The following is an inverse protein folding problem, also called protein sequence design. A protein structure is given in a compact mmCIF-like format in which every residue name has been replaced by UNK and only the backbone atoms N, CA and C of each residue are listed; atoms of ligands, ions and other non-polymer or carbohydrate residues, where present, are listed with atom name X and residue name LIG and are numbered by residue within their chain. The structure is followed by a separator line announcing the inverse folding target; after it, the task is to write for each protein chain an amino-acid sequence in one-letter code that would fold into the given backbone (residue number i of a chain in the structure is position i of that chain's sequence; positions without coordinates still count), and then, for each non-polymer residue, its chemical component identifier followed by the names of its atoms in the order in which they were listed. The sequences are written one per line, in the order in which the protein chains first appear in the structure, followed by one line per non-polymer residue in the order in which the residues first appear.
data_IF_337496111923
#
_entry.id   IF_337496111923
#
_cell.length_a   1.000
_cell.length_b   1.000
_cell.length_c   1.000
_cell.angle_alpha   90.00
_cell.angle_beta   90.00
_cell.angle_gamma   90.00
#
_symmetry.space_group_name_H-M   'P 1'
#
loop_
_entity.id
_entity.type
_entity.pdbx_description
1 polymer ?
#
# COMPACT_ATOMS: atom_id res chain seq x y z
N UNK A 1 -7.69 2.84 -27.29
CA UNK A 1 -8.38 3.81 -26.47
C UNK A 1 -7.32 4.31 -25.38
N UNK A 2 -6.79 5.09 -24.90
CA UNK A 2 -5.52 5.51 -25.16
C UNK A 2 -5.19 5.70 -23.53
N UNK A 3 -5.60 4.70 -22.61
CA UNK A 3 -5.29 5.38 -21.41
C UNK A 3 -3.86 5.81 -21.11
N UNK A 4 -3.70 6.68 -21.18
CA UNK A 4 -2.27 7.25 -20.95
C UNK A 4 -2.06 7.44 -19.42
N UNK A 5 -0.92 6.08 -19.11
CA UNK A 5 -0.35 6.49 -18.15
C UNK A 5 0.29 7.11 -17.56
N UNK A 6 -0.01 8.40 -17.04
CA UNK A 6 0.47 9.68 -16.79
C UNK A 6 1.44 8.75 -15.41
N UNK A 7 2.18 8.40 -15.47
CA UNK A 7 3.50 8.26 -14.70
C UNK A 7 4.31 9.55 -14.32
N UNK A 8 3.59 10.68 -13.27
CA UNK A 8 4.30 11.78 -13.22
C UNK A 8 5.35 11.00 -11.31
N UNK A 9 6.84 10.04 -12.36
CA UNK A 9 7.80 9.95 -11.34
C UNK A 9 8.84 11.18 -10.65
N UNK A 10 7.93 11.38 -9.71
CA UNK A 10 8.79 12.50 -8.54
C UNK A 10 9.53 12.26 -7.60
N UNK A 11 10.34 12.65 -7.98
CA UNK A 11 12.10 11.94 -6.76
C UNK A 11 11.69 13.17 -5.43
N UNK A 12 11.78 12.49 -4.29
CA UNK A 12 11.41 13.01 -3.03
C UNK A 12 12.90 12.54 -2.26
N UNK A 13 12.84 13.46 -1.39
CA UNK A 13 13.93 13.45 -0.53
C UNK A 13 13.34 13.42 1.03
N UNK A 14 12.28 13.43 0.63
CA UNK A 14 10.90 13.75 1.60
C UNK A 14 10.44 12.18 1.81
N UNK A 15 10.37 11.79 3.13
CA UNK A 15 10.00 9.94 3.15
C UNK A 15 8.24 9.92 3.68
N UNK A 16 7.70 10.52 3.75
CA UNK A 16 6.24 10.55 3.87
C UNK A 16 5.37 11.16 2.72
N UNK A 17 4.35 10.52 2.34
CA UNK A 17 2.90 10.91 1.36
C UNK A 17 1.87 11.31 2.98
N UNK A 18 1.47 12.24 2.13
CA UNK A 18 0.42 13.37 3.20
C UNK A 18 -0.78 13.24 2.03
N UNK A 19 -2.13 12.79 2.34
CA UNK A 19 -3.38 12.59 2.14
C UNK A 19 -4.10 13.90 2.63
N UNK A 20 -4.35 15.47 2.02
CA UNK A 20 -5.30 16.80 2.29
C UNK A 20 -6.51 16.53 1.70
N UNK A 21 -7.34 16.94 2.39
CA UNK A 21 -8.51 18.06 1.79
C UNK A 21 -8.37 19.29 2.16
N UNK A 22 -8.49 20.48 1.29
CA UNK A 22 -8.86 21.60 2.38
C UNK A 22 -8.19 21.86 3.17
N UNK A 23 -6.89 22.10 2.84
CA UNK A 23 -5.53 22.56 3.33
C UNK A 23 -5.59 21.88 4.90
N UNK A 24 -6.54 20.43 5.30
CA UNK A 24 -6.19 19.69 6.66
C UNK A 24 -5.62 18.05 5.95
N UNK A 25 -4.65 17.84 6.81
CA UNK A 25 -4.14 16.25 6.63
C UNK A 25 -5.22 15.71 7.12
N UNK A 26 -5.15 14.49 6.54
CA UNK A 26 -5.94 13.50 6.71
C UNK A 26 -5.35 12.16 7.08
N UNK A 27 -4.43 12.07 6.32
CA UNK A 27 -3.44 10.82 6.30
C UNK A 27 -2.01 11.08 6.41
N UNK A 28 -1.16 10.27 7.07
CA UNK A 28 0.29 9.76 6.37
C UNK A 28 0.69 8.78 6.22
N UNK A 29 1.27 8.40 5.13
CA UNK A 29 2.46 7.39 5.02
C UNK A 29 3.59 7.63 5.03
N UNK A 30 4.33 7.21 6.50
CA UNK A 30 5.62 7.48 6.61
C UNK A 30 6.72 6.26 5.89
N UNK A 31 7.67 6.16 5.30
CA UNK A 31 8.21 5.11 4.65
C UNK A 31 9.92 5.06 5.32
N UNK A 32 10.28 4.14 6.15
CA UNK A 32 11.83 4.46 6.09
C UNK A 32 12.77 3.12 6.01
N UNK A 33 14.00 3.19 5.92
CA UNK A 33 14.90 2.41 6.23
C UNK A 33 14.66 2.01 7.36
N UNK A 34 15.14 0.44 7.49
CA UNK A 34 15.18 -0.02 9.21
C UNK A 34 16.49 -0.04 9.78
N UNK A 35 16.47 0.64 10.70
CA UNK A 35 17.58 1.17 11.94
C UNK A 35 18.27 0.34 11.51
N UNK A 36 19.53 0.22 11.06
CA UNK A 36 21.34 -0.39 10.65
C UNK A 36 21.85 -1.12 11.91
N UNK A 37 21.42 -0.37 12.95
CA UNK A 37 22.52 -0.60 13.77
C UNK A 37 21.59 -1.63 14.78
N UNK A 38 20.29 -1.40 14.47
CA UNK A 38 20.19 -3.07 15.14
C UNK A 38 19.59 -4.13 14.30
N UNK A 39 19.03 -3.99 12.97
CA UNK A 39 18.46 -4.94 12.18
C UNK A 39 19.73 -4.81 10.84
N UNK A 40 20.13 -6.07 10.66
CA UNK A 40 20.62 -6.59 9.34
C UNK A 40 19.82 -6.73 8.65
N UNK A 41 19.68 -5.34 7.53
CA UNK A 41 18.59 -5.60 6.42
C UNK A 41 19.19 -5.74 5.31
N UNK A 42 18.97 -6.72 4.43
CA UNK A 42 19.67 -7.24 3.32
C UNK A 42 19.13 -7.13 1.99
N UNK A 43 17.72 -6.68 2.35
CA UNK A 43 16.57 -7.28 0.63
C UNK A 43 15.84 -6.30 0.42
N UNK A 44 16.03 -5.04 0.60
CA UNK A 44 15.83 -3.71 0.80
C UNK A 44 14.03 -3.71 1.57
N UNK A 45 14.13 -4.09 2.74
CA UNK A 45 13.08 -4.03 3.68
C UNK A 45 13.12 -2.71 4.41
N UNK A 46 11.97 -2.41 4.36
CA UNK A 46 11.17 -1.05 5.27
C UNK A 46 9.82 -1.16 6.18
N UNK A 47 9.94 -0.10 6.77
CA UNK A 47 9.54 0.18 8.28
C UNK A 47 8.39 1.51 7.63
N UNK A 48 7.36 1.19 7.51
CA UNK A 48 6.24 1.94 7.28
C UNK A 48 4.84 2.57 8.63
N UNK A 49 5.00 3.80 8.36
CA UNK A 49 4.03 4.24 9.43
C UNK A 49 2.94 4.76 8.83
N UNK A 50 1.63 4.10 8.83
CA UNK A 50 0.43 4.75 8.54
C UNK A 50 -0.39 5.68 9.53
N UNK A 51 -0.62 6.90 9.88
CA UNK A 51 -0.62 7.94 10.64
C UNK A 51 -2.15 8.09 10.44
N UNK A 52 -3.50 8.54 10.72
CA UNK A 52 -4.50 9.07 10.68
C UNK A 52 -4.50 10.53 11.54
N UNK A 53 -5.49 10.96 11.36
CA UNK A 53 -5.92 12.42 12.02
C UNK A 53 -5.49 12.42 13.35
N UNK A 54 -4.86 13.52 13.61
CA UNK A 54 -4.36 13.52 15.20
C UNK A 54 -5.15 13.74 15.99
N UNK A 55 -4.96 12.92 17.10
CA UNK A 55 -6.17 12.48 18.16
C UNK A 55 -7.82 12.01 17.47
N UNK A 56 -7.93 11.73 16.32
CA UNK A 56 -9.14 11.26 15.97
C UNK A 56 -8.83 10.00 15.27
N UNK A 57 -9.55 8.55 15.73
CA UNK A 57 -8.99 7.01 15.32
C UNK A 57 -9.51 7.15 13.91
N UNK A 58 -9.09 5.83 13.03
CA UNK A 58 -10.00 5.27 11.92
C UNK A 58 -11.44 4.49 12.91
N UNK A 59 -12.31 5.36 12.32
CA UNK A 59 -14.05 4.90 12.28
C UNK A 59 -14.14 3.03 12.30
N UNK A 60 -12.85 2.80 11.00
CA UNK A 60 -13.08 1.59 10.71
C UNK A 60 -11.79 1.17 10.28
N UNK A 61 -11.23 0.08 11.31
CA UNK A 61 -9.75 -0.66 11.16
C UNK A 61 -10.36 -2.10 10.45
N UNK A 62 -10.01 -2.69 9.26
CA UNK A 62 -9.61 -4.01 9.14
C UNK A 62 -8.21 -4.38 8.47
N UNK A 63 -8.35 -5.61 9.32
CA UNK A 63 -7.08 -6.75 8.81
C UNK A 63 -7.40 -7.39 7.85
N UNK A 64 -6.51 -7.93 6.52
CA UNK A 64 -7.15 -8.80 5.83
C UNK A 64 -6.02 -9.88 6.13
N UNK A 65 -6.66 -11.17 6.30
CA UNK A 65 -6.27 -12.26 6.52
C UNK A 65 -6.25 -13.41 5.09
N UNK A 66 -5.87 -14.71 5.29
CA UNK A 66 -5.86 -15.19 4.46
C UNK A 66 -7.01 -15.68 3.69
N UNK A 67 -8.16 -16.10 4.17
CA UNK A 67 -9.77 -15.78 3.95
C UNK A 67 -10.85 -15.53 4.33
N UNK A 68 -10.43 -14.49 5.00
CA UNK A 68 -11.55 -13.52 5.58
C UNK A 68 -10.85 -12.16 5.98
N UNK A 69 -11.65 -10.79 6.95
CA UNK A 69 -10.68 -9.90 7.35
C UNK A 69 -11.36 -9.72 8.78
N UNK A 70 -10.78 -9.25 9.49
CA UNK A 70 -10.88 -8.97 11.03
C UNK A 70 -10.99 -7.73 11.11
N UNK A 71 -12.51 -7.23 11.79
CA UNK A 71 -12.78 -5.83 11.82
C UNK A 71 -11.67 -5.57 13.97
N UNK A 72 -10.90 -4.45 13.65
CA UNK A 72 -10.72 -4.17 15.20
C UNK A 72 -11.56 -3.69 16.02
N UNK A 73 -11.77 -3.95 16.88
CA UNK A 73 -12.99 -2.72 18.01
C UNK A 73 -12.40 -1.76 18.64
N UNK A 74 -10.99 -1.57 19.54
CA UNK A 74 -10.63 -0.86 19.87
C UNK A 74 -10.50 0.63 18.97
N UNK A 75 -10.27 1.63 19.71
CA UNK A 75 -9.74 3.21 18.74
C UNK A 75 -8.39 2.92 18.27
N UNK A 76 -8.16 2.79 17.17
CA UNK A 76 -6.89 2.68 16.31
C UNK A 76 -6.19 4.19 15.52
N UNK A 77 -5.16 4.62 16.19
CA UNK A 77 -4.85 6.14 15.67
C UNK A 77 -3.88 5.78 14.44
N UNK A 78 -2.97 5.00 14.79
CA UNK A 78 -1.89 4.71 13.57
C UNK A 78 -1.25 2.99 14.10
N UNK A 79 -0.89 2.88 12.72
CA UNK A 79 -0.32 1.59 12.62
C UNK A 79 1.25 1.52 12.36
N UNK A 80 2.06 0.91 12.89
CA UNK A 80 3.57 0.70 12.14
C UNK A 80 3.38 -0.99 11.27
N UNK A 81 4.66 -1.05 10.32
CA UNK A 81 4.16 -2.14 10.01
C UNK A 81 6.07 -2.29 9.67
N UNK A 82 6.84 -3.16 10.42
CA UNK A 82 8.41 -3.49 10.06
C UNK A 82 8.31 -4.23 9.19
N UNK A 83 8.36 -3.92 8.02
CA UNK A 83 8.65 -5.13 7.04
C UNK A 83 9.63 -6.06 6.76
N UNK A 84 10.36 -6.17 8.16
CA UNK A 84 11.80 -6.97 8.06
C UNK A 84 11.78 -8.36 9.05
N UNK A 85 12.85 -9.11 9.08
CA UNK A 85 12.72 -10.47 9.93
C UNK A 85 14.05 -9.45 10.57
N UNK A 86 14.27 -9.93 11.79
CA UNK A 86 15.48 -9.35 12.43
C UNK A 86 16.12 -10.19 13.78
N UNK A 87 17.25 -10.43 14.09
CA UNK A 87 17.80 -11.04 15.09
C UNK A 87 17.84 -10.64 16.47
N UNK A 88 17.31 -11.35 17.61
CA UNK A 88 17.33 -10.83 18.64
C UNK A 88 17.68 -11.95 19.82
N UNK A 89 18.44 -11.85 20.21
CA UNK A 89 19.36 -12.86 21.48
C UNK A 89 19.58 -14.30 20.86
N UNK A 90 19.90 -14.36 19.50
CA UNK A 90 20.03 -15.44 18.70
C UNK A 90 18.46 -15.68 18.34
N UNK A 91 17.33 -15.27 18.44
CA UNK A 91 16.02 -15.81 17.70
C UNK A 91 15.48 -15.04 17.07
N UNK A 92 15.50 -15.36 15.72
CA UNK A 92 15.13 -14.60 14.38
C UNK A 92 13.68 -14.26 14.61
N UNK A 93 12.96 -12.87 14.91
CA UNK A 93 11.60 -12.13 14.83
C UNK A 93 11.32 -11.89 13.48
N UNK A 94 9.76 -12.71 13.22
CA UNK A 94 9.40 -12.49 12.11
C UNK A 94 8.91 -10.80 11.95
N UNK A 95 8.26 -10.35 10.74
CA UNK A 95 7.81 -9.35 10.70
C UNK A 95 6.42 -8.66 11.05
N UNK A 96 6.71 -7.47 11.42
CA UNK A 96 5.15 -7.77 12.45
C UNK A 96 4.65 -5.87 12.18
N UNK A 97 3.14 -6.50 12.23
CA UNK A 97 2.51 -5.05 12.19
C UNK A 97 2.06 -4.87 13.74
N UNK A 98 1.87 -3.59 14.26
CA UNK A 98 1.27 -2.92 15.31
C UNK A 98 0.13 -1.88 15.14
N UNK A 99 -0.95 -2.36 15.52
CA UNK A 99 -2.06 -1.22 15.75
C UNK A 99 -1.87 -0.79 17.29
N UNK A 100 -1.88 0.80 17.16
CA UNK A 100 -1.32 0.93 17.97
C UNK A 100 -2.92 2.50 18.23
N UNK A 101 -3.23 2.92 19.70
CA UNK A 101 -4.08 3.85 20.57
C UNK A 101 -3.46 4.89 20.43
N UNK A 102 -4.15 6.22 20.85
CA UNK A 102 -3.89 7.81 20.67
C UNK A 102 -2.34 7.52 21.60
N UNK A 103 -1.97 6.86 22.99
CA UNK A 103 -0.56 7.18 23.43
C UNK A 103 -0.12 5.77 22.65
N UNK A 104 0.39 5.75 21.52
CA UNK A 104 1.25 5.16 20.86
C UNK A 104 1.46 3.85 21.65
N UNK A 105 0.90 3.46 22.21
CA UNK A 105 0.91 1.65 23.22
C UNK A 105 0.17 1.34 22.33
N UNK A 106 0.93 -0.26 21.70
CA UNK A 106 0.29 -1.02 21.20
C UNK A 106 -0.73 -1.69 22.15
N UNK A 107 -1.75 -1.94 20.78
CA UNK A 107 -3.10 -2.61 21.62
C UNK A 107 -3.42 -3.83 20.55
N UNK A 108 -2.13 -4.61 19.56
CA UNK A 108 -2.43 -5.22 19.00
C UNK A 108 -1.09 -5.95 18.18
N UNK A 109 -0.47 -6.75 18.16
CA UNK A 109 0.62 -7.18 17.53
C UNK A 109 0.17 -8.28 16.37
N UNK A 110 0.42 -8.32 15.01
CA UNK A 110 0.34 -9.16 14.23
C UNK A 110 1.34 -9.69 13.28
N UNK A 111 2.37 -10.83 13.70
CA UNK A 111 3.30 -11.51 13.20
C UNK A 111 2.79 -12.13 11.47
N UNK A 112 3.76 -11.76 10.65
CA UNK A 112 3.87 -12.26 9.02
C UNK A 112 5.02 -12.70 8.29
N UNK A 113 4.46 -13.45 7.79
CA UNK A 113 6.01 -13.83 6.39
C UNK A 113 6.27 -13.01 5.57
N UNK A 114 5.07 -11.78 5.22
CA UNK A 114 4.97 -11.34 4.16
C UNK A 114 6.53 -10.33 4.21
N UNK A 115 6.95 -10.41 2.83
CA UNK A 115 8.24 -9.32 2.57
C UNK A 115 7.97 -8.88 1.47
N UNK A 116 8.51 -7.83 1.17
CA UNK A 116 8.75 -6.78 -0.16
C UNK A 116 10.27 -7.07 0.02
N UNK A 117 10.44 -8.10 -1.64
CA UNK A 117 11.77 -8.59 -1.87
C UNK A 117 11.72 -8.61 -3.70
N UNK A 118 13.31 -8.35 -3.62
CA UNK A 118 13.87 -7.79 -5.19
C UNK A 118 13.35 -9.34 -6.11
N UNK A 119 12.87 -10.22 -5.06
CA UNK A 119 12.94 -11.39 -6.54
C UNK A 119 11.00 -11.70 -6.59
N UNK A 120 10.67 -10.78 -6.51
CA UNK A 120 9.20 -10.31 -6.58
C UNK A 120 8.55 -9.38 -7.24
N UNK A 121 8.84 -9.56 -8.82
CA UNK A 121 8.67 -7.93 -9.24
C UNK A 121 7.10 -7.55 -9.87
N UNK A 122 6.41 -7.35 -8.53
CA UNK A 122 4.60 -6.98 -8.61
C UNK A 122 4.66 -5.52 -7.29
N UNK A 123 3.78 -4.89 -7.67
CA UNK A 123 3.51 -3.79 -6.33
C UNK A 123 3.16 -4.40 -5.23
N UNK A 124 3.66 -4.63 -4.66
CA UNK A 124 3.08 -5.32 -3.01
C UNK A 124 2.34 -4.49 -2.32
N UNK A 125 0.74 -5.29 -1.88
CA UNK A 125 -0.10 -4.21 -1.40
C UNK A 125 0.08 -3.51 -0.11
N UNK A 126 -0.29 -3.09 0.13
CA UNK A 126 0.11 -2.16 1.78
C UNK A 126 -1.29 -1.96 2.46
N UNK A 127 -1.72 -0.88 1.98
CA UNK A 127 -3.35 -0.51 2.97
C UNK A 127 -3.69 0.39 1.46
N UNK A 128 -5.20 0.34 1.97
CA UNK A 128 -6.09 1.17 1.08
C UNK A 128 -6.96 1.87 2.85
N UNK A 129 -6.91 3.34 2.23
CA UNK A 129 -7.81 4.33 3.35
C UNK A 129 -9.06 5.17 2.22
N UNK A 130 -9.49 4.79 3.09
CA UNK A 130 -11.03 5.57 2.90
C UNK A 130 -11.47 6.96 3.29
N UNK A 131 -11.94 7.53 3.17
CA UNK A 131 -12.13 9.11 3.49
C UNK A 131 -13.89 9.48 3.02
N UNK A 132 -14.83 9.81 3.62
CA UNK A 132 -16.04 9.66 3.60
C UNK A 132 -16.00 11.77 3.01
N UNK A 133 -16.99 11.77 2.30
CA UNK A 133 -17.74 12.72 1.74
C UNK A 133 -17.39 14.05 2.70
N UNK A 134 -18.27 13.74 3.83
CA UNK A 134 -18.53 14.74 4.93
C UNK A 134 -17.57 14.54 5.67
N UNK A 135 -16.29 15.27 5.90
CA UNK A 135 -15.14 14.69 7.02
C UNK A 135 -15.20 15.58 8.35
N UNK A 136 -15.02 17.12 7.77
CA UNK A 136 -14.98 18.59 9.39
C UNK A 136 -16.49 18.02 10.23
N UNK A 137 -16.14 17.91 10.78
CA UNK A 137 -16.54 18.25 12.26
C UNK A 137 -16.02 19.21 13.13
N UNK A 138 -16.39 19.74 13.98
CA UNK A 138 -16.05 21.15 14.77
C UNK A 138 -14.90 20.35 16.16
N UNK A 139 -15.32 19.42 15.83
CA UNK A 139 -14.79 18.22 17.29
C UNK A 139 -13.29 18.33 17.01
N UNK A 140 -13.19 18.02 15.40
CA UNK A 140 -11.76 16.99 14.86
C UNK A 140 -10.54 17.76 14.62
N UNK A 141 -9.83 17.91 15.14
CA UNK A 141 -8.28 18.93 15.05
C UNK A 141 -7.19 18.40 14.17
N UNK A 142 -7.52 19.25 12.69
CA UNK A 142 -6.45 19.07 12.18
C UNK A 142 -5.34 19.43 11.67
N UNK A 143 -4.19 18.96 11.24
CA UNK A 143 -3.03 19.52 11.31
C UNK A 143 -2.88 19.81 9.93
N UNK A 144 -3.28 21.39 9.40
CA UNK A 144 -2.58 21.74 7.65
C UNK A 144 -1.34 21.59 7.31
N UNK A 145 -1.24 21.66 6.45
CA UNK A 145 0.34 20.97 5.41
C UNK A 145 0.61 22.56 5.82
N UNK A 146 2.08 21.97 5.78
CA UNK A 146 3.20 22.78 6.18
C UNK A 146 3.97 23.17 4.53
N UNK A 147 4.47 24.44 4.62
CA UNK A 147 4.79 25.18 3.18
C UNK A 147 6.29 24.33 2.90
N UNK A 148 6.66 23.56 3.98
CA UNK A 148 8.11 22.78 3.51
C UNK A 148 7.91 21.23 2.90
N UNK A 149 6.66 21.05 2.86
CA UNK A 149 6.10 19.34 2.28
C UNK A 149 6.18 19.94 1.04
N UNK A 150 6.99 19.10 0.49
CA UNK A 150 7.11 19.22 -1.57
C UNK A 150 5.61 18.84 -1.75
N UNK A 151 5.40 19.69 -3.02
CA UNK A 151 3.60 18.96 -3.55
C UNK A 151 3.58 18.00 -3.93
N UNK A 152 4.68 17.13 -4.33
CA UNK A 152 4.42 15.79 -4.84
C UNK A 152 4.57 14.82 -3.83
N UNK A 153 5.01 14.60 -2.51
CA UNK A 153 4.43 14.57 -1.38
C UNK A 153 3.07 14.40 -1.03
N UNK A 154 2.09 15.46 -1.59
CA UNK A 154 0.98 15.53 -1.23
C UNK A 154 -0.63 15.07 -2.48
N UNK A 155 -1.16 14.30 -1.70
CA UNK A 155 -2.45 13.53 -2.39
C UNK A 155 -3.08 14.47 -2.15
N UNK A 156 -3.81 15.78 -3.19
CA UNK A 156 -5.05 16.28 -3.08
C UNK A 156 -6.33 15.24 -3.56
N UNK A 157 -6.90 15.39 -2.59
CA UNK A 157 -8.86 15.04 -2.63
C UNK A 157 -9.58 16.25 -3.13
N UNK A 158 -10.62 15.91 -3.97
CA UNK A 158 -11.48 16.51 -4.04
C UNK A 158 -12.49 16.34 -3.07
N UNK A 159 -13.01 18.10 -3.03
CA UNK A 159 -13.91 18.53 -1.93
C UNK A 159 -15.14 17.55 -2.43
N UNK A 160 -15.96 17.04 -0.52
CA UNK A 160 -16.97 16.35 -0.85
C UNK A 160 -17.64 15.47 -1.50
N UNK A 161 -16.33 14.41 -1.76
CA UNK A 161 -16.23 13.27 -2.62
C UNK A 161 -16.07 12.59 -1.76
N UNK A 162 -16.10 11.14 -1.92
CA UNK A 162 -15.99 10.07 -0.99
C UNK A 162 -14.57 9.54 -2.25
N UNK A 163 -13.87 9.17 -1.15
CA UNK A 163 -12.55 8.69 -1.63
C UNK A 163 -11.63 7.77 -0.99
N UNK A 164 -11.01 6.52 -1.94
CA UNK A 164 -10.09 5.80 -1.47
C UNK A 164 -8.78 5.67 -1.95
N UNK A 165 -7.46 5.54 -1.18
CA UNK A 165 -6.59 5.42 -1.84
C UNK A 165 -5.76 4.38 -1.71
N UNK A 166 -5.31 3.52 -2.66
CA UNK A 166 -4.55 2.28 -2.53
C UNK A 166 -2.92 2.57 -2.19
N UNK A 167 -2.54 2.27 -1.55
CA UNK A 167 -1.09 2.33 -1.61
C UNK A 167 -0.40 0.79 -2.13
N UNK A 168 0.39 0.88 -3.05
CA UNK A 168 1.65 -0.18 -3.07
C UNK A 168 3.05 0.07 -3.10
N UNK A 169 4.13 -0.58 -3.00
CA UNK A 169 5.71 -0.31 -2.59
C UNK A 169 6.35 -1.50 -3.66
N UNK A 170 6.75 -1.15 -4.74
CA UNK A 170 7.86 -2.15 -5.64
C UNK A 170 8.61 -2.18 -4.86
N UNK A 171 9.50 -3.47 -5.11
CA UNK A 171 10.82 -4.00 -4.63
C UNK A 171 11.89 -2.75 -5.04
N UNK A 172 13.02 -3.23 -4.11
CA UNK A 172 13.96 -2.25 -4.41
C UNK A 172 14.57 -2.66 -5.71
N UNK A 173 14.44 -1.31 -6.16
CA UNK A 173 15.47 -1.24 -7.77
C UNK A 173 14.47 -1.71 -9.05
N UNK A 174 13.45 -1.84 -8.38
CA UNK A 174 12.42 -1.95 -9.78
C UNK A 174 11.48 -0.84 -9.87
N UNK A 175 11.40 -0.40 -11.13
CA UNK A 175 10.23 1.41 -10.84
C UNK A 175 9.04 0.84 -11.72
N UNK A 176 8.80 1.80 -11.31
CA UNK A 176 7.14 2.07 -11.77
C UNK A 176 6.84 1.65 -13.08
N UNK A 177 8.01 2.51 -14.07
CA UNK A 177 8.57 1.97 -15.47
C UNK A 177 8.23 0.84 -15.95
N UNK A 178 9.24 0.29 -15.36
CA UNK A 178 9.14 -1.44 -15.59
C UNK A 178 8.01 -1.92 -15.33
N UNK A 179 7.61 -1.87 -14.31
CA UNK A 179 6.00 -2.52 -14.00
C UNK A 179 5.02 -2.46 -15.15
N UNK A 180 5.06 -1.30 -15.77
CA UNK A 180 4.20 -0.64 -16.72
C UNK A 180 4.35 -1.18 -17.81
N UNK A 181 5.14 -1.64 -18.34
CA UNK A 181 5.51 -2.44 -19.30
C UNK A 181 4.89 -3.78 -19.33
N UNK A 182 4.85 -4.09 -18.00
CA UNK A 182 4.29 -5.74 -17.51
C UNK A 182 2.78 -5.71 -18.12
N UNK A 183 1.90 -6.83 -18.79
CA UNK A 183 1.12 -7.19 -18.61
C UNK A 183 0.16 -7.25 -17.41
N UNK A 184 0.65 -7.55 -16.36
CA UNK A 184 0.37 -7.33 -14.74
C UNK A 184 -0.70 -6.31 -14.47
N UNK A 185 -0.12 -4.71 -14.95
CA UNK A 185 -0.42 -3.44 -15.31
C UNK A 185 -2.06 -3.51 -15.79
N UNK A 186 -2.62 -4.15 -16.47
CA UNK A 186 -4.04 -4.38 -16.54
C UNK A 186 -4.86 -4.89 -15.60
N UNK A 187 -4.75 -5.59 -14.77
CA UNK A 187 -5.52 -6.24 -13.90
C UNK A 187 -5.41 -5.03 -12.93
N UNK A 188 -4.48 -4.24 -12.57
CA UNK A 188 -4.32 -3.12 -11.45
C UNK A 188 -4.78 -1.84 -11.87
N UNK A 189 -5.00 -1.88 -13.03
CA UNK A 189 -6.19 -0.81 -13.26
C UNK A 189 -7.01 -0.80 -13.43
N UNK A 190 -7.80 -1.91 -14.03
CA UNK A 190 -9.31 -2.32 -14.01
C UNK A 190 -9.67 -3.07 -12.72
N UNK A 191 -9.00 -3.56 -11.68
CA UNK A 191 -9.63 -4.10 -10.60
C UNK A 191 -9.73 -3.32 -8.82
N UNK A 192 -10.66 -3.80 -8.39
CA UNK A 192 -10.64 -3.04 -7.13
C UNK A 192 -9.64 -3.78 -5.83
N UNK A 193 -9.23 -3.50 -5.17
CA UNK A 193 -8.15 -3.64 -3.96
C UNK A 193 -8.66 -4.87 -3.08
N UNK A 194 -9.90 -5.12 -3.20
CA UNK A 194 -10.31 -6.85 -3.26
C UNK A 194 -9.64 -7.89 -4.06
N UNK A 195 -8.69 -7.44 -4.88
CA UNK A 195 -7.81 -8.48 -5.89
C UNK A 195 -6.71 -9.27 -5.09
N UNK A 196 -6.43 -8.40 -3.91
CA UNK A 196 -5.36 -9.25 -3.28
C UNK A 196 -6.12 -10.32 -1.55
N UNK A 197 -7.32 -10.46 -1.98
CA UNK A 197 -7.86 -10.73 -0.78
C UNK A 197 -8.25 -12.04 -1.04
N UNK A 198 -8.46 -13.20 -0.35
CA UNK A 198 -8.20 -14.77 -0.60
C UNK A 198 -10.00 -15.05 -0.66
N UNK A 199 -10.59 -14.30 0.42
CA UNK A 199 -11.73 -14.58 0.83
C UNK A 199 -12.88 -14.44 -0.29
N UNK A 200 -12.74 -13.57 -1.39
CA UNK A 200 -13.40 -13.62 -2.68
C UNK A 200 -12.75 -14.40 -3.39
N UNK A 201 -11.91 -15.74 -3.41
CA UNK A 201 -11.80 -16.73 -4.04
C UNK A 201 -11.16 -16.39 -5.67
N UNK A 202 -10.33 -15.58 -5.42
CA UNK A 202 -9.81 -14.85 -7.23
C UNK A 202 -10.76 -14.46 -7.86
N UNK A 203 -12.09 -13.58 -7.64
CA UNK A 203 -12.90 -13.09 -8.52
C UNK A 203 -12.16 -11.54 -8.57
N UNK A 204 -12.48 -11.47 -9.66
CA UNK A 204 -12.28 -10.15 -10.69
C UNK A 204 -13.00 -9.10 -10.53
N UNK A 205 -13.39 -8.39 -9.51
CA UNK A 205 -13.57 -6.98 -9.12
C UNK A 205 -13.46 -6.07 -10.30
N UNK A 206 -14.46 -5.86 -11.01
CA UNK A 206 -13.61 -4.81 -12.02
C UNK A 206 -14.40 -3.37 -11.41
N UNK A 207 -13.73 -2.28 -11.52
CA UNK A 207 -14.07 -0.91 -11.06
C UNK A 207 -14.92 -0.65 -12.49
N UNK A 208 -15.58 0.74 -11.85
CA UNK A 208 -16.66 1.13 -13.14
C UNK A 208 -15.64 2.16 -13.73
N UNK A 209 -14.46 2.82 -13.36
CA UNK A 209 -13.72 3.19 -14.43
C UNK A 209 -12.30 2.60 -14.74
N UNK A 210 -11.19 3.26 -15.37
CA UNK A 210 -10.06 2.62 -15.41
C UNK A 210 -9.58 4.04 -14.22
N UNK A 211 -8.71 3.64 -13.29
CA UNK A 211 -8.15 4.58 -12.73
C UNK A 211 -6.58 4.49 -12.40
N UNK A 212 -5.85 5.77 -13.03
CA UNK A 212 -4.54 5.38 -13.22
C UNK A 212 -3.61 5.35 -11.89
N UNK A 213 -2.88 4.73 -11.67
CA UNK A 213 -1.26 4.66 -10.63
C UNK A 213 -0.39 5.98 -11.04
N UNK A 214 -0.72 6.65 -9.87
CA UNK A 214 0.89 7.50 -9.86
C UNK A 214 1.87 6.77 -8.75
N UNK A 215 3.06 7.06 -8.72
CA UNK A 215 4.07 6.84 -8.21
C UNK A 215 4.98 7.70 -7.98
N UNK A 216 5.52 7.49 -6.82
CA UNK A 216 6.42 8.45 -5.91
C UNK A 216 8.07 7.43 -5.53
N UNK A 217 9.25 8.13 -5.86
CA UNK A 217 10.09 7.54 -5.45
C UNK A 217 10.80 7.82 -4.03
N UNK A 218 10.81 7.18 -3.53
CA UNK A 218 10.65 7.39 -1.91
C UNK A 218 12.27 6.23 -1.09
N UNK A 219 13.55 7.27 -1.06
CA UNK A 219 14.44 5.69 -0.75
C UNK A 219 14.90 5.14 -2.43
N UNK A 220 14.78 4.05 -2.34
CA UNK A 220 15.48 2.84 -2.88
C UNK A 220 14.25 2.37 -3.96
N UNK A 221 12.63 2.33 -3.31
CA UNK A 221 11.66 1.90 -3.83
C UNK A 221 10.27 2.94 -4.68
N UNK A 222 9.37 2.58 -5.60
CA UNK A 222 8.77 3.60 -5.92
C UNK A 222 7.52 2.81 -5.39
N UNK A 223 6.87 3.81 -4.92
CA UNK A 223 5.71 3.95 -4.19
C UNK A 223 4.54 4.19 -5.47
N UNK A 224 3.84 3.48 -5.73
CA UNK A 224 2.71 3.45 -6.26
C UNK A 224 1.16 4.01 -5.39
N UNK A 225 0.87 4.83 -5.83
CA UNK A 225 -0.98 5.17 -5.24
C UNK A 225 -2.03 5.80 -6.79
N UNK A 226 -3.24 4.99 -6.20
CA UNK A 226 -4.76 5.23 -6.77
C UNK A 226 -5.44 5.79 -6.15
N UNK A 227 -6.24 7.15 -6.79
CA UNK A 227 -7.03 7.68 -6.29
C UNK A 227 -8.43 7.13 -6.60
N UNK A 228 -9.73 6.63 -6.03
CA UNK A 228 -10.81 6.24 -6.58
C UNK A 228 -11.45 7.10 -6.09
N UNK A 229 -12.64 7.71 -6.51
CA UNK A 229 -13.40 9.29 -5.80
C UNK A 229 -14.97 8.67 -6.94
N UNK A 230 -15.78 8.86 -5.81
CA UNK A 230 -17.73 8.70 -6.13
C UNK A 230 -17.33 7.27 -6.95
N UNK A 231 -16.78 5.80 -6.66
CA UNK A 231 -17.23 5.00 -7.25
C UNK A 231 -17.55 4.17 -5.60
N UNK A 232 -18.86 3.27 -6.07
CA UNK A 232 -19.51 1.92 -5.07
C UNK A 232 -17.89 0.93 -4.66
N UNK A 233 -17.84 1.00 -3.10
CA UNK A 233 -16.87 -0.39 -2.61
C UNK A 233 -17.16 -1.48 -2.62
N UNK A 234 -16.53 -2.30 -2.85
CA UNK A 234 -17.08 -3.67 -3.02
C UNK A 234 -16.38 -4.25 -1.21
N UNK A 235 -16.42 -3.34 -0.58
CA UNK A 235 -16.37 -3.19 1.17
C UNK A 235 -17.17 -2.43 1.67
N UNK A 236 -18.75 -2.24 1.35
CA UNK A 236 -19.70 -1.53 2.02
C UNK A 236 -19.61 -0.81 3.42
N UNK A 237 -19.08 -2.12 4.45
CA UNK A 237 -18.53 -1.84 5.57
C UNK A 237 -17.69 -0.52 5.72
N UNK A 238 -16.75 -0.06 4.95
CA UNK A 238 -15.59 1.11 4.34
C UNK A 238 -16.35 2.40 3.78
N UNK A 239 -17.49 1.91 2.97
CA UNK A 239 -17.80 3.00 2.13
C UNK A 239 -18.63 4.35 2.82
N UNK A 240 -17.58 5.06 2.55
CA UNK A 240 -18.31 6.73 3.12
C UNK A 240 -17.87 6.79 4.97
N UNK A 241 -16.64 6.05 5.06
CA UNK A 241 -16.23 6.43 6.44
C UNK A 241 -14.77 6.34 6.49
N UNK A 242 -14.33 6.83 7.74
CA UNK A 242 -13.03 7.07 7.70
C UNK A 242 -12.25 5.99 8.08
N UNK A 243 -12.01 5.18 7.04
CA UNK A 243 -11.24 3.97 7.25
C UNK A 243 -10.43 2.96 6.84
N UNK A 244 -9.47 2.54 7.71
CA UNK A 244 -8.10 1.98 7.05
C UNK A 244 -8.51 0.30 6.66
N UNK A 245 -8.11 -0.11 5.52
CA UNK A 245 -8.04 -1.50 5.21
C UNK A 245 -6.63 -1.80 5.11
N UNK A 246 -6.17 -2.60 6.08
CA UNK A 246 -4.45 -3.22 5.99
C UNK A 246 -4.55 -4.51 4.62
N UNK A 247 -3.71 -4.45 3.90
CA UNK A 247 -3.30 -5.68 2.70
C UNK A 247 -2.91 -6.95 3.91
N UNK A 248 -3.21 -7.79 3.64
CA UNK A 248 -2.56 -8.84 3.50
C UNK A 248 -1.27 -9.30 3.11
N UNK A 249 -0.11 -9.34 3.96
CA UNK A 249 1.16 -9.44 3.25
C UNK A 249 1.51 -10.93 3.11
N UNK A 250 0.77 -11.90 3.48
CA UNK A 250 1.45 -12.88 2.91
C UNK A 250 0.95 -13.22 1.98
N UNK A 251 2.28 -14.00 0.46
CA UNK A 251 1.88 -14.67 -0.28
C UNK A 251 0.55 -13.55 -1.18
N UNK A 252 0.81 -12.44 -1.21
CA UNK A 252 -0.01 -11.38 -1.99
C UNK A 252 0.60 -11.77 -3.70
N UNK A 253 1.63 -11.79 -4.00
CA UNK A 253 2.20 -12.39 -5.19
C UNK A 253 1.53 -13.97 -5.90
N UNK A 254 1.57 -14.94 -5.10
CA UNK A 254 0.59 -15.78 -5.35
C UNK A 254 -1.03 -15.45 -5.54
N UNK A 255 -1.44 -14.92 -4.80
CA UNK A 255 -2.94 -15.19 -4.88
C UNK A 255 -2.83 -13.84 -6.79
N UNK A 256 -1.79 -12.93 -6.70
CA UNK A 256 -2.39 -12.06 -8.20
C UNK A 256 -2.26 -13.24 -9.21
N UNK A 257 -0.71 -13.97 -8.84
CA UNK A 257 -0.24 -15.12 -10.10
C UNK A 257 -1.34 -16.08 -10.57
N UNK A 258 -2.03 -16.37 -9.24
CA UNK A 258 -2.60 -17.54 -9.84
C UNK A 258 -4.17 -17.04 -10.25
N UNK A 259 -4.58 -15.79 -10.47
CA UNK A 259 -5.94 -14.85 -10.87
C UNK A 259 -5.46 -15.08 -12.24
N UNK A 260 -4.19 -14.50 -12.53
CA UNK A 260 -3.74 -14.28 -13.59
C UNK A 260 -3.23 -15.49 -14.77
N UNK A 261 -3.14 -16.82 -14.40
CA UNK A 261 -3.28 -18.03 -14.59
C UNK A 261 -4.94 -18.23 -15.18
N UNK A 262 -5.73 -18.32 -14.36
CA UNK A 262 -7.22 -18.48 -14.62
C UNK A 262 -7.77 -17.74 -15.80
N UNK A 263 -7.41 -17.04 -16.11
CA UNK A 263 -7.87 -15.95 -17.30
C UNK A 263 -7.20 -16.64 -18.34
N UNK A 264 -6.72 -18.11 -18.51
CA UNK A 264 -6.47 -18.40 -20.17
C UNK A 264 -4.63 -18.34 -20.51
N UNK A 265 -4.07 -17.88 -19.63
CA UNK A 265 -2.70 -17.75 -19.75
C UNK A 265 -1.71 -19.01 -19.06
N UNK A 266 -1.19 -19.98 -20.09
CA UNK A 266 0.05 -20.81 -19.39
C UNK A 266 0.67 -20.06 -18.00
N UNK A 267 0.32 -21.11 -16.83
CA UNK A 267 1.19 -20.59 -15.60
C UNK A 267 2.62 -20.28 -15.91
N UNK A 268 3.24 -21.88 -16.29
CA UNK A 268 4.38 -21.93 -16.60
C UNK A 268 5.39 -20.76 -17.60
N UNK A 269 4.49 -20.25 -18.55
CA UNK A 269 5.09 -18.88 -19.26
C UNK A 269 5.13 -17.38 -18.55
N UNK A 270 3.80 -17.56 -17.96
CA UNK A 270 4.15 -16.14 -16.89
C UNK A 270 4.87 -16.51 -15.81
N UNK A 271 5.21 -17.03 -15.20
CA UNK A 271 6.51 -17.31 -14.24
C UNK A 271 8.08 -17.26 -14.98
N UNK A 272 8.05 -17.66 -16.36
CA UNK A 272 8.89 -17.79 -16.76
C UNK A 272 9.31 -15.77 -17.38
N UNK A 273 8.63 -15.68 -17.56
CA UNK A 273 8.69 -14.43 -17.92
C UNK A 273 9.23 -13.18 -16.59
N UNK A 274 8.41 -13.78 -15.62
CA UNK A 274 9.08 -12.97 -14.23
C UNK A 274 10.81 -13.26 -14.17
N UNK A 275 10.79 -14.84 -14.14
CA UNK A 275 11.97 -15.52 -13.51
C UNK A 275 13.10 -14.47 -14.49
N UNK A 276 12.80 -14.31 -16.15
CA UNK A 276 13.36 -13.88 -17.20
C UNK A 276 13.58 -12.63 -16.75
N UNK A 277 12.59 -11.56 -16.40
CA UNK A 277 12.85 -10.09 -15.46
C UNK A 277 13.52 -10.09 -15.08
N UNK A 278 13.56 -10.80 -13.83
CA UNK A 278 14.60 -10.72 -12.79
C UNK A 278 15.93 -10.59 -12.55
N UNK A 279 16.65 -11.97 -13.81
CA UNK A 279 17.78 -12.30 -14.17
C UNK A 279 17.93 -11.06 -15.36
N UNK A 280 17.32 -10.22 -15.88
CA UNK A 280 17.29 -9.01 -16.42
C UNK A 280 17.90 -7.94 -15.23
N UNK A 281 17.14 -7.78 -14.35
CA UNK A 281 17.22 -6.70 -13.47
C UNK A 281 18.70 -6.95 -12.28
N UNK A 282 18.55 -8.21 -12.14
CA UNK A 282 20.11 -8.90 -11.35
C UNK A 282 20.96 -8.27 -12.01
N UNK A 283 21.30 -8.64 -13.36
CA UNK A 283 22.39 -8.22 -14.24
C UNK A 283 22.74 -6.74 -14.70
N UNK A 284 21.71 -6.11 -14.13
CA UNK A 284 22.00 -4.60 -14.55
C UNK A 284 22.35 -3.92 -13.28
N UNK A 285 22.64 -4.65 -11.81
CA UNK A 285 23.50 -4.21 -10.83
C UNK A 285 25.14 -4.14 -10.77
N UNK A 286 25.24 -5.11 -11.94
CA UNK A 286 26.94 -5.84 -11.88
C UNK A 286 27.66 -4.96 -12.82
N UNK A 287 27.46 -4.42 -13.58
CA UNK A 287 28.42 -3.49 -14.78
C UNK A 287 28.47 -1.84 -13.81
#
# INVERSE_FOLDING_TARGET
MDAVMEFSIKNSEHNKIYIERNNKILFRLKIKKPDKDKYNSYDGELDIMMDGIKNHPFDNLYFQRDNYKDKYKKSIYNVSWHGFSYNQNGNIKMPVIHLKNQKNKKELEIRHKGKIKNDKLFPFPICSIYIPKKFYDNSIKFQKVQKEIPEENIIHLKNDIFGRIDFFILPKNYSASEFSMTPAIFLYLASDNTLFSREYHGEFRKLKKYHPYKSLKIINHDILYRIVENEETYLPELDNTYSLFIHNPNSSFEVIYNRLTMKGNDRSSLRYEHDKELERIKNKGKN
#
